data_IF_504123697749
#
_entry.id   IF_504123697749
#
_cell.length_a   1.000
_cell.length_b   1.000
_cell.length_c   1.000
_cell.angle_alpha   90.00
_cell.angle_beta   90.00
_cell.angle_gamma   90.00
#
_symmetry.space_group_name_H-M   'P 1'
#
loop_
_entity.id
_entity.type
_entity.pdbx_description
1 polymer ?
#
# COMPACT_ATOMS: atom_id res chain seq x y z
N UNK A 1 -21.55 5.95 0.50
CA UNK A 1 -20.27 5.58 0.38
C UNK A 1 -19.19 6.03 0.92
N UNK A 2 -18.45 6.28 1.61
CA UNK A 2 -17.28 7.31 2.13
C UNK A 2 -15.83 6.80 1.12
N UNK A 3 -15.20 8.35 1.01
CA UNK A 3 -14.38 8.35 0.31
C UNK A 3 -13.33 9.09 1.02
N UNK A 4 -11.65 7.93 1.17
CA UNK A 4 -11.15 8.54 1.98
C UNK A 4 -9.92 9.22 0.59
N UNK A 5 -9.84 10.33 1.22
CA UNK A 5 -8.61 10.81 0.45
C UNK A 5 -7.44 11.64 1.42
N UNK A 6 -6.42 12.28 1.04
CA UNK A 6 -5.57 12.71 1.76
C UNK A 6 -5.83 14.27 1.73
N UNK A 7 -5.03 15.20 2.58
CA UNK A 7 -5.44 16.89 2.42
C UNK A 7 -4.74 17.51 1.44
N UNK A 8 -4.85 16.88 0.27
CA UNK A 8 -4.14 17.78 -0.73
C UNK A 8 -5.19 19.23 -0.65
N UNK A 9 -5.24 20.20 -1.67
CA UNK A 9 -6.21 21.54 -1.68
C UNK A 9 -7.16 20.81 -2.94
N UNK A 10 -6.92 20.21 -3.66
CA UNK A 10 -7.81 19.66 -4.51
C UNK A 10 -8.90 18.99 -3.66
N UNK A 11 -8.55 18.01 -2.78
CA UNK A 11 -9.53 16.93 -1.59
C UNK A 11 -10.05 18.49 -0.70
N UNK A 12 -9.63 19.04 -0.19
CA UNK A 12 -10.07 19.88 0.77
C UNK A 12 -11.18 21.32 0.37
N UNK A 13 -11.17 21.26 -0.93
CA UNK A 13 -11.85 22.17 -1.66
C UNK A 13 -13.24 22.37 -1.33
N UNK A 14 -14.01 23.34 -1.20
CA UNK A 14 -15.48 23.54 -1.19
C UNK A 14 -16.44 22.82 -2.41
N UNK A 15 -15.81 22.82 -3.69
CA UNK A 15 -16.33 22.05 -4.99
C UNK A 15 -16.46 20.46 -4.63
N UNK A 16 -14.78 19.82 -3.93
CA UNK A 16 -15.00 18.59 -3.94
C UNK A 16 -16.29 17.71 -2.67
N UNK A 17 -16.13 18.92 -1.80
CA UNK A 17 -17.22 18.76 -0.44
C UNK A 17 -18.73 18.84 -1.30
N UNK A 18 -18.97 19.58 -1.88
CA UNK A 18 -20.57 19.32 -2.35
C UNK A 18 -20.79 18.78 -3.83
N UNK A 19 -19.57 18.27 -4.48
CA UNK A 19 -19.47 17.17 -5.64
C UNK A 19 -19.74 15.88 -4.85
N UNK A 20 -19.47 15.41 -4.07
CA UNK A 20 -19.30 14.40 -3.18
C UNK A 20 -20.49 14.08 -2.38
N UNK A 21 -21.21 15.10 -1.36
CA UNK A 21 -22.85 15.38 -1.05
C UNK A 21 -23.41 15.14 -2.15
N UNK A 22 -23.76 15.65 -3.49
CA UNK A 22 -24.48 15.49 -4.81
C UNK A 22 -24.61 14.26 -5.04
N UNK A 23 -23.21 13.54 -5.02
CA UNK A 23 -23.20 11.45 -5.06
C UNK A 23 -23.69 10.76 -3.98
N UNK A 24 -24.20 11.49 -3.05
CA UNK A 24 -24.46 10.94 -1.90
C UNK A 24 -23.34 10.23 -1.01
N UNK A 25 -22.14 10.67 -1.22
CA UNK A 25 -20.54 10.37 -0.82
C UNK A 25 -20.35 11.54 0.45
N UNK A 26 -19.94 10.50 1.16
CA UNK A 26 -19.06 11.01 2.35
C UNK A 26 -18.14 11.25 2.67
N UNK A 27 -16.91 12.18 3.05
CA UNK A 27 -16.03 12.23 2.50
C UNK A 27 -14.76 12.26 4.11
N UNK A 28 -14.40 11.71 4.27
CA UNK A 28 -13.06 11.30 5.34
C UNK A 28 -11.67 11.61 4.37
N UNK A 29 -11.18 13.05 5.22
CA UNK A 29 -9.77 13.34 5.60
C UNK A 29 -8.96 12.32 6.00
N UNK A 30 -8.45 11.39 5.34
CA UNK A 30 -7.15 10.85 6.45
C UNK A 30 -6.24 12.22 6.98
N UNK A 31 -5.79 12.03 8.26
CA UNK A 31 -5.23 12.41 9.68
C UNK A 31 -3.73 12.08 8.52
N UNK A 32 -3.08 13.25 7.96
CA UNK A 32 -0.91 13.44 7.34
C UNK A 32 -0.20 12.28 7.73
N UNK A 33 -0.55 11.65 9.05
CA UNK A 33 0.02 10.76 10.28
C UNK A 33 -0.37 9.53 10.00
N UNK A 34 -1.70 9.07 9.09
CA UNK A 34 -1.60 7.61 8.97
C UNK A 34 -1.89 6.70 7.63
N UNK A 35 -0.41 6.28 7.87
CA UNK A 35 0.21 5.27 6.90
C UNK A 35 -0.33 4.28 6.46
N UNK A 36 -1.86 3.72 7.40
CA UNK A 36 -2.67 2.59 6.76
C UNK A 36 -3.77 2.86 5.89
N UNK A 37 -4.39 3.97 6.26
CA UNK A 37 -5.59 4.15 5.37
C UNK A 37 -5.27 4.85 4.16
N UNK A 38 -3.72 5.62 3.44
CA UNK A 38 -3.51 5.58 2.70
C UNK A 38 -2.78 4.84 1.45
N UNK A 39 -2.15 4.19 2.80
CA UNK A 39 -0.91 3.17 2.53
C UNK A 39 -1.62 2.23 1.79
N UNK A 40 -2.58 1.74 0.84
CA UNK A 40 -2.85 0.84 0.17
C UNK A 40 -3.11 1.70 -1.01
N UNK A 41 -3.46 2.36 -1.13
CA UNK A 41 -3.50 3.25 -2.51
C UNK A 41 -1.73 3.85 -2.78
N UNK A 42 -1.27 4.11 -1.87
CA UNK A 42 -0.09 4.44 -1.80
C UNK A 42 1.11 2.94 -2.38
N UNK A 43 0.45 1.90 -2.23
CA UNK A 43 0.80 0.54 -2.61
C UNK A 43 0.44 0.41 -4.14
N UNK A 44 -0.84 0.45 -4.08
CA UNK A 44 -1.00 0.14 -5.58
C UNK A 44 -0.70 1.11 -6.27
N UNK A 45 -0.27 2.51 -6.02
CA UNK A 45 0.23 3.90 -7.08
C UNK A 45 2.11 3.18 -7.31
N UNK A 46 2.60 2.99 -6.47
CA UNK A 46 4.09 2.12 -6.40
C UNK A 46 4.23 0.67 -7.30
N UNK A 47 3.13 0.06 -7.20
CA UNK A 47 2.83 -1.12 -8.11
C UNK A 47 3.13 -0.80 -9.36
N UNK A 48 1.66 0.12 -9.74
CA UNK A 48 1.29 0.47 -11.29
C UNK A 48 2.86 1.20 -11.75
N UNK A 49 3.22 2.29 -11.29
CA UNK A 49 4.74 3.04 -11.35
C UNK A 49 5.94 1.84 -11.73
N UNK A 50 5.97 0.66 -11.05
CA UNK A 50 7.03 -0.12 -11.22
C UNK A 50 6.80 -1.20 -12.47
N UNK A 51 5.40 -0.99 -12.90
CA UNK A 51 5.00 -1.72 -14.04
C UNK A 51 4.95 -0.68 -15.41
N UNK A 52 5.01 0.67 -15.11
CA UNK A 52 5.14 1.27 -15.79
C UNK A 52 6.55 2.04 -16.43
N UNK A 53 7.25 1.91 -15.40
CA UNK A 53 8.40 1.89 -15.46
C UNK A 53 9.86 1.36 -16.20
N UNK A 54 9.18 -0.22 -16.34
CA UNK A 54 9.29 -1.30 -17.09
C UNK A 54 8.96 -1.61 -18.52
N UNK A 55 7.85 -1.16 -18.76
CA UNK A 55 6.98 -0.93 -20.41
C UNK A 55 7.65 0.46 -21.11
N UNK A 56 7.67 1.43 -20.04
CA UNK A 56 8.18 2.72 -20.88
C UNK A 56 9.72 2.57 -21.01
N UNK A 57 10.49 1.93 -20.52
CA UNK A 57 11.44 2.26 -20.29
C UNK A 57 12.49 2.05 -21.44
N UNK A 58 12.21 1.24 -22.70
CA UNK A 58 12.75 1.84 -24.26
C UNK A 58 11.99 3.11 -25.02
N UNK A 59 10.93 3.43 -24.18
CA UNK A 59 10.57 4.78 -24.87
C UNK A 59 9.62 5.55 -23.76
N UNK A 60 9.76 6.12 -23.30
CA UNK A 60 9.50 7.12 -21.71
C UNK A 60 8.03 7.76 -22.55
N UNK A 61 8.00 7.91 -23.64
CA UNK A 61 6.59 9.30 -24.43
C UNK A 61 5.44 8.49 -24.30
N UNK A 62 5.79 7.11 -24.61
CA UNK A 62 4.26 6.29 -24.48
C UNK A 62 3.99 6.07 -23.52
N UNK A 63 4.20 6.52 -22.09
CA UNK A 63 3.88 6.07 -21.21
C UNK A 63 1.78 6.35 -21.21
N UNK A 64 1.13 7.12 -21.48
CA UNK A 64 -0.09 7.22 -21.58
C UNK A 64 -0.90 6.40 -22.30
N UNK A 65 -0.43 6.27 -23.56
CA UNK A 65 -0.94 4.63 -24.18
C UNK A 65 -0.53 3.43 -23.26
N UNK A 66 0.65 3.12 -22.37
CA UNK A 66 0.57 2.00 -22.04
C UNK A 66 -0.22 2.07 -20.97
N UNK A 67 -0.78 3.21 -20.25
CA UNK A 67 -1.60 3.49 -18.62
C UNK A 67 -2.62 2.13 -18.51
N UNK A 68 -3.56 2.27 -19.76
CA UNK A 68 -4.92 0.96 -19.82
C UNK A 68 -4.47 -0.35 -19.74
N UNK A 69 -3.48 -0.57 -20.80
CA UNK A 69 -2.51 -1.90 -20.05
C UNK A 69 -2.06 -2.39 -18.77
N UNK A 70 -1.59 -1.21 -18.63
CA UNK A 70 -1.31 -1.86 -16.98
C UNK A 70 -1.96 -1.68 -15.80
N UNK A 71 -3.27 -0.45 -16.09
CA UNK A 71 -4.37 -0.79 -15.02
C UNK A 71 -5.21 -1.81 -14.76
N UNK A 72 -5.17 -2.68 -16.60
CA UNK A 72 -5.68 -3.90 -16.52
C UNK A 72 -5.00 -5.33 -15.97
N UNK A 73 -3.52 -4.97 -16.12
CA UNK A 73 -2.43 -5.68 -15.76
C UNK A 73 -2.80 -6.02 -14.40
N UNK A 74 -2.77 -4.66 -13.60
CA UNK A 74 -2.90 -4.32 -12.16
C UNK A 74 -4.41 -5.20 -11.53
N UNK A 75 -5.85 -5.00 -12.24
CA UNK A 75 -6.43 -5.55 -11.70
C UNK A 75 -7.27 -7.06 -11.91
N UNK A 76 -6.06 -7.39 -13.12
CA UNK A 76 -6.76 -8.57 -13.06
C UNK A 76 -5.32 -10.05 -12.30
N UNK A 77 -4.56 -9.28 -11.73
CA UNK A 77 -3.21 -10.08 -10.51
C UNK A 77 -4.28 -10.34 -9.55
N UNK A 78 -4.14 -11.42 -8.96
CA UNK A 78 -4.33 -11.54 -7.59
C UNK A 78 -3.39 -10.93 -6.73
N UNK A 79 -4.31 -10.09 -5.55
CA UNK A 79 -3.33 -9.76 -4.51
C UNK A 79 -3.29 -10.47 -3.24
N UNK A 80 -1.99 -9.94 -2.69
CA UNK A 80 -1.45 -11.28 -1.92
C UNK A 80 -2.93 -11.53 -0.27
N UNK A 81 -3.57 -10.45 -0.13
CA UNK A 81 -4.05 -9.98 0.83
C UNK A 81 -5.05 -11.07 0.54
N UNK A 82 -6.24 -11.05 -0.51
CA UNK A 82 -7.23 -12.10 -0.42
C UNK A 82 -6.70 -13.34 -1.75
N UNK A 83 -5.70 -13.64 -2.41
CA UNK A 83 -5.60 -14.71 -3.33
C UNK A 83 -6.34 -13.96 -4.35
N UNK A 84 -7.01 -13.04 -4.41
CA UNK A 84 -8.37 -12.77 -5.78
C UNK A 84 -7.72 -11.27 -6.44
N UNK A 85 -8.14 -11.51 -7.82
CA UNK A 85 -7.78 -10.63 -8.77
C UNK A 85 -9.04 -9.18 -8.27
N UNK A 86 -8.64 -8.04 -8.20
CA UNK A 86 -9.21 -6.84 -8.37
C UNK A 86 -10.87 -6.66 -8.74
N UNK A 87 -10.51 -7.25 -10.08
CA UNK A 87 -11.83 -7.26 -11.13
C UNK A 87 -12.71 -8.45 -10.51
N UNK A 88 -11.92 -9.70 -9.95
CA UNK A 88 -13.40 -10.82 -9.10
C UNK A 88 -13.63 -10.21 -7.87
N UNK A 89 -12.68 -9.62 -7.31
CA UNK A 89 -13.37 -8.76 -5.70
C UNK A 89 -14.47 -7.94 -6.30
N UNK A 90 -14.15 -7.10 -7.01
CA UNK A 90 -15.21 -6.33 -7.49
C UNK A 90 -16.34 -6.47 -8.00
N UNK A 91 -16.24 -7.25 -9.18
CA UNK A 91 -17.12 -7.40 -10.50
C UNK A 91 -17.54 -9.34 -10.36
N UNK A 92 -17.05 -9.31 -9.03
CA UNK A 92 -17.39 -10.97 -9.42
C UNK A 92 -16.93 -12.18 -9.76
N UNK A 93 -16.38 -11.04 -11.28
CA UNK A 93 -15.62 -12.31 -12.50
C UNK A 93 -14.31 -11.85 -12.93
N UNK A 94 -13.71 -12.27 -13.59
CA UNK A 94 -12.31 -11.75 -14.30
C UNK A 94 -13.02 -11.65 -15.71
N UNK A 95 -12.74 -10.22 -16.41
CA UNK A 95 -12.94 -9.76 -17.17
C UNK A 95 -12.14 -10.28 -18.38
N UNK A 96 -12.18 -10.99 -19.13
CA UNK A 96 -11.08 -11.47 -20.82
C UNK A 96 -10.79 -10.26 -21.03
N UNK A 97 -9.41 -10.50 -21.45
CA UNK A 97 -9.21 -9.33 -22.41
C UNK A 97 -9.05 -8.75 -23.79
N UNK A 98 -9.36 -10.23 -24.46
CA UNK A 98 -9.85 -10.74 -25.84
C UNK A 98 -11.00 -11.08 -25.74
N UNK A 99 -12.30 -10.29 -25.95
CA UNK A 99 -13.25 -11.06 -26.25
C UNK A 99 -12.79 -12.54 -26.81
N UNK A 100 -13.72 -13.58 -26.99
CA UNK A 100 -12.92 -15.24 -27.16
C UNK A 100 -13.97 -15.03 -28.81
N UNK A 101 -14.30 -13.92 -29.22
CA UNK A 101 -15.00 -13.57 -30.73
C UNK A 101 -13.77 -13.54 -31.75
N UNK A 102 -12.79 -14.03 -32.04
CA UNK A 102 -12.30 -13.98 -33.17
C UNK A 102 -12.62 -13.78 -34.35
N UNK A 103 -13.87 -12.91 -34.54
CA UNK A 103 -14.30 -12.36 -36.11
C UNK A 103 -12.98 -12.31 -36.83
N UNK A 104 -13.22 -12.81 -38.15
CA UNK A 104 -12.08 -12.54 -39.14
C UNK A 104 -11.75 -11.57 -39.30
N UNK A 105 -10.71 -11.07 -38.59
CA UNK A 105 -9.97 -9.85 -38.91
C UNK A 105 -9.65 -9.24 -39.89
N UNK A 106 -10.58 -8.45 -40.51
CA UNK A 106 -10.22 -7.69 -42.24
C UNK A 106 -9.11 -7.04 -42.33
N UNK A 107 -8.43 -6.23 -41.34
CA UNK A 107 -7.49 -5.91 -41.14
C UNK A 107 -5.97 -6.96 -40.69
N UNK A 108 -5.10 -6.88 -41.26
CA UNK A 108 -4.21 -7.38 -40.90
C UNK A 108 -3.11 -6.57 -39.90
N UNK A 109 -3.16 -5.43 -39.54
CA UNK A 109 -2.32 -4.59 -38.65
C UNK A 109 -3.28 -4.30 -37.49
N UNK A 110 -4.26 -4.70 -37.13
CA UNK A 110 -5.06 -4.68 -35.95
C UNK A 110 -4.97 -6.04 -35.50
N UNK A 111 -4.79 -7.21 -36.41
CA UNK A 111 -4.56 -8.73 -35.81
C UNK A 111 -3.16 -8.44 -35.00
N UNK A 112 -2.04 -8.08 -35.77
CA UNK A 112 -0.80 -7.41 -35.46
C UNK A 112 -0.68 -6.78 -33.94
N UNK A 113 -1.67 -5.66 -33.97
CA UNK A 113 -1.60 -4.91 -33.14
C UNK A 113 -2.41 -5.92 -31.49
N UNK A 114 -3.38 -6.90 -31.75
CA UNK A 114 -3.44 -7.80 -30.90
C UNK A 114 -2.63 -8.82 -30.45
N UNK A 115 -2.12 -9.09 -31.24
CA UNK A 115 -0.40 -9.72 -30.89
C UNK A 115 0.82 -9.49 -30.03
N UNK A 116 0.15 -8.00 -30.37
CA UNK A 116 1.45 -6.80 -29.53
C UNK A 116 1.01 -6.74 -27.76
N UNK A 117 -0.09 -6.55 -27.77
CA UNK A 117 -0.93 -6.54 -26.93
C UNK A 117 -1.02 -8.07 -25.94
N UNK A 118 -1.27 -8.94 -26.65
CA UNK A 118 -0.72 -10.42 -25.92
C UNK A 118 0.60 -10.30 -25.58
N UNK A 119 1.49 -10.31 -26.01
CA UNK A 119 3.06 -10.66 -25.83
C UNK A 119 3.08 -9.86 -24.55
N UNK A 120 2.71 -8.35 -24.73
CA UNK A 120 3.15 -7.68 -23.72
C UNK A 120 2.87 -7.93 -22.86
N UNK A 121 1.67 -8.14 -22.65
CA UNK A 121 0.66 -8.75 -21.57
C UNK A 121 1.18 -10.45 -20.48
N UNK A 122 1.82 -10.86 -21.40
CA UNK A 122 2.23 -12.41 -20.94
C UNK A 122 3.63 -11.96 -20.36
N UNK A 123 4.30 -10.90 -20.68
CA UNK A 123 5.33 -10.40 -19.86
C UNK A 123 5.15 -9.55 -19.02
N UNK A 124 4.33 -8.88 -18.87
CA UNK A 124 4.02 -8.23 -17.51
C UNK A 124 3.32 -8.86 -16.80
N UNK A 125 2.94 -9.96 -16.55
CA UNK A 125 2.49 -10.70 -15.81
C UNK A 125 3.07 -11.87 -15.68
N UNK A 126 3.90 -12.46 -16.23
CA UNK A 126 4.78 -12.99 -15.36
C UNK A 126 6.55 -12.08 -14.23
N UNK A 127 6.65 -11.06 -15.13
CA UNK A 127 7.37 -10.10 -14.78
C UNK A 127 6.95 -9.74 -13.19
N UNK A 128 5.58 -9.86 -12.93
CA UNK A 128 4.93 -9.24 -11.87
C UNK A 128 5.08 -10.40 -10.75
N UNK A 129 4.59 -11.66 -11.47
CA UNK A 129 3.96 -12.65 -10.32
C UNK A 129 5.71 -13.16 -9.81
N UNK A 130 7.11 -12.83 -10.93
CA UNK A 130 8.04 -13.48 -10.05
C UNK A 130 8.78 -12.15 -9.08
N UNK A 131 8.24 -10.56 -9.53
CA UNK A 131 8.45 -9.69 -8.54
C UNK A 131 8.13 -9.63 -7.16
N UNK A 132 6.39 -10.43 -7.25
CA UNK A 132 5.83 -10.86 -6.23
C UNK A 132 6.91 -12.10 -5.07
N UNK A 133 6.77 -12.89 -6.22
CA UNK A 133 7.61 -13.87 -5.26
C UNK A 133 8.94 -13.72 -4.19
N UNK A 134 9.97 -13.02 -5.14
CA UNK A 134 11.03 -12.30 -4.88
C UNK A 134 10.99 -11.49 -3.49
N UNK A 135 9.78 -10.74 -3.67
CA UNK A 135 9.20 -9.79 -2.16
C UNK A 135 9.06 -10.71 -1.02
N UNK A 136 8.02 -11.56 -1.59
CA UNK A 136 7.90 -12.66 -0.58
C UNK A 136 8.48 -13.50 0.36
N UNK A 137 9.53 -13.93 -0.56
CA UNK A 137 10.52 -14.80 0.22
C UNK A 137 11.61 -13.67 0.63
N UNK A 138 12.10 -12.47 0.16
CA UNK A 138 12.50 -11.66 0.61
C UNK A 138 12.14 -11.69 2.41
N UNK A 139 10.78 -11.21 2.68
CA UNK A 139 10.49 -10.24 3.37
C UNK A 139 10.21 -11.73 4.65
N UNK A 140 10.25 -13.07 4.24
CA UNK A 140 10.37 -14.03 4.55
C UNK A 140 11.48 -14.60 5.34
N UNK A 141 12.37 -14.43 4.66
CA UNK A 141 13.77 -14.54 5.12
C UNK A 141 14.45 -13.72 6.43
N UNK A 142 13.65 -12.78 6.46
CA UNK A 142 13.89 -11.82 7.36
C UNK A 142 12.77 -11.53 8.84
N UNK A 143 12.22 -12.83 8.32
CA UNK A 143 10.43 -13.14 9.82
C UNK A 143 11.09 -13.36 10.69
N UNK A 144 12.03 -13.04 11.96
CA UNK A 144 12.38 -13.53 12.97
C UNK A 144 11.03 -13.91 13.77
N UNK A 145 10.64 -15.22 14.30
CA UNK A 145 9.75 -14.93 15.18
C UNK A 145 9.34 -13.76 16.63
N UNK A 146 8.64 -13.01 16.40
CA UNK A 146 8.51 -11.57 16.90
C UNK A 146 8.53 -12.15 18.59
N UNK A 147 9.08 -11.09 19.26
CA UNK A 147 9.43 -11.58 21.11
C UNK A 147 7.56 -11.31 21.38
N UNK A 148 7.71 -12.14 22.54
CA UNK A 148 6.39 -12.09 23.10
C UNK A 148 6.61 -11.67 24.70
N UNK A 149 5.71 -10.26 24.37
CA UNK A 149 5.81 -9.46 25.16
C UNK A 149 4.42 -10.03 26.26
N UNK A 150 4.36 -9.41 27.69
CA UNK A 150 3.21 -9.32 28.25
C UNK A 150 3.20 -8.00 28.94
N UNK A 151 1.69 -7.84 29.31
CA UNK A 151 1.20 -6.58 30.01
C UNK A 151 1.82 -6.23 31.34
N UNK A 152 2.21 -5.07 31.24
CA UNK A 152 2.91 -4.33 32.37
C UNK A 152 4.62 -4.45 32.02
N UNK A 153 4.82 -4.97 31.16
CA UNK A 153 6.64 -5.33 30.84
C UNK A 153 6.72 -3.47 30.22
N UNK A 154 7.78 -3.24 30.51
CA UNK A 154 8.16 -1.95 30.33
C UNK A 154 9.54 -1.90 28.75
N UNK A 155 9.20 -1.28 28.16
CA UNK A 155 9.55 -0.94 26.72
C UNK A 155 10.03 0.23 26.13
N UNK A 156 11.49 -0.21 25.73
CA UNK A 156 11.55 1.48 24.70
C UNK A 156 10.96 0.80 23.39
N UNK A 157 10.08 2.55 23.16
CA UNK A 157 9.69 2.49 22.19
C UNK A 157 10.73 3.59 20.91
N UNK A 158 10.89 3.10 19.62
CA UNK A 158 11.39 3.56 18.17
C UNK A 158 10.97 4.79 18.04
N UNK A 159 12.01 5.75 17.61
CA UNK A 159 11.85 7.28 17.20
C UNK A 159 11.58 7.21 15.76
N UNK A 160 12.02 6.46 14.81
CA UNK A 160 11.94 6.88 13.63
C UNK A 160 11.45 7.41 12.80
N UNK A 161 9.36 6.83 12.99
CA UNK A 161 8.84 7.45 12.32
C UNK A 161 8.27 8.11 13.25
N UNK A 162 8.44 8.97 14.25
CA UNK A 162 7.43 9.49 15.43
C UNK A 162 8.28 11.17 15.08
N UNK A 163 7.43 12.07 15.32
CA UNK A 163 7.78 13.95 15.21
C UNK A 163 8.26 14.14 16.71
N UNK A 164 9.45 14.47 16.94
CA UNK A 164 9.95 14.54 17.93
C UNK A 164 10.33 15.98 17.91
N UNK A 165 9.73 16.90 18.94
CA UNK A 165 10.48 18.20 18.77
C UNK A 165 11.99 18.20 19.58
N UNK A 166 12.48 17.94 18.31
CA UNK A 166 14.38 17.66 18.53
C UNK A 166 14.74 18.97 17.06
N UNK A 167 15.69 19.72 17.71
CA UNK A 167 16.80 20.53 16.76
C UNK A 167 16.81 19.72 15.33
N UNK A 168 16.82 18.35 15.37
CA UNK A 168 17.93 17.49 14.03
C UNK A 168 17.30 16.39 14.25
N UNK A 169 16.72 15.20 13.37
CA UNK A 169 16.41 14.17 13.25
C UNK A 169 17.30 13.29 13.74
N UNK A 170 19.01 13.61 13.42
CA UNK A 170 20.43 13.11 13.35
C UNK A 170 20.38 13.10 14.78
N UNK A 171 20.22 13.74 15.42
CA UNK A 171 20.29 14.29 17.40
C UNK A 171 19.32 13.74 17.96
N UNK A 172 18.15 13.59 17.62
CA UNK A 172 17.01 12.92 18.42
C UNK A 172 17.52 11.75 18.71
N UNK A 173 16.92 11.25 20.32
CA UNK A 173 16.84 9.91 20.92
C UNK A 173 16.58 8.77 19.89
N UNK A 174 16.80 7.54 19.74
CA UNK A 174 16.71 6.74 18.97
C UNK A 174 15.73 5.79 19.43
N UNK A 175 15.53 5.93 20.35
CA UNK A 175 14.33 5.31 21.29
C UNK A 175 14.04 6.23 22.57
N UNK A 176 12.60 6.00 22.81
CA UNK A 176 12.19 7.08 24.08
C UNK A 176 11.50 6.08 25.34
N UNK A 177 11.20 6.31 26.39
CA UNK A 177 10.49 5.34 27.27
C UNK A 177 11.39 5.43 28.64
N UNK A 178 10.92 3.93 29.60
CA UNK A 178 10.62 2.84 28.95
C UNK A 178 9.09 3.31 29.71
N UNK A 179 8.45 2.59 28.26
CA UNK A 179 7.14 2.64 28.67
C UNK A 179 6.71 1.38 28.94
N UNK A 180 5.41 1.15 29.82
CA UNK A 180 4.92 -0.14 29.80
C UNK A 180 3.67 -0.49 29.01
N UNK A 181 3.66 -1.66 28.63
CA UNK A 181 2.53 -2.28 27.98
C UNK A 181 0.95 -2.40 28.56
N UNK A 182 0.23 -1.59 27.98
CA UNK A 182 -0.99 -1.63 28.53
C UNK A 182 -2.07 -3.03 27.98
N UNK A 183 -2.19 -3.20 27.04
CA UNK A 183 -2.85 -4.34 25.99
C UNK A 183 -2.18 -5.11 24.95
N UNK A 184 -1.66 -6.22 25.15
CA UNK A 184 -1.25 -7.02 23.83
C UNK A 184 -2.74 -6.90 22.83
N UNK A 185 -2.30 -6.41 22.18
CA UNK A 185 -3.85 -6.29 20.77
C UNK A 185 -3.81 -7.43 19.71
N UNK A 186 -2.68 -8.05 19.39
CA UNK A 186 -2.46 -9.20 18.48
C UNK A 186 -0.83 -9.77 18.78
N UNK A 187 -0.17 -10.87 18.26
CA UNK A 187 0.91 -11.29 18.31
C UNK A 187 2.17 -10.49 18.00
N UNK A 188 1.61 -9.39 16.87
CA UNK A 188 2.51 -8.29 16.05
C UNK A 188 2.33 -7.13 16.46
N UNK A 189 1.33 -6.84 17.37
CA UNK A 189 0.89 -5.16 17.86
C UNK A 189 0.50 -5.01 19.21
N UNK A 190 1.23 -4.00 20.36
CA UNK A 190 1.08 -3.98 21.47
C UNK A 190 0.32 -2.62 21.78
N UNK A 191 0.07 -2.23 23.08
CA UNK A 191 -0.88 -1.14 23.48
C UNK A 191 0.59 -0.41 24.59
N UNK A 192 1.10 0.44 24.16
CA UNK A 192 1.69 1.51 25.39
C UNK A 192 1.20 2.64 26.17
N UNK A 193 1.17 2.71 27.91
CA UNK A 193 0.86 3.89 28.16
C UNK A 193 1.51 4.90 28.02
N UNK A 194 1.48 6.01 27.28
CA UNK A 194 2.13 6.70 27.06
C UNK A 194 1.88 8.51 27.70
N UNK A 195 2.81 8.93 28.26
CA UNK A 195 2.32 10.34 28.88
C UNK A 195 1.54 11.39 28.33
N UNK A 196 1.01 11.95 28.80
CA UNK A 196 0.29 13.22 28.10
C UNK A 196 1.26 14.18 26.77
N UNK A 197 2.25 14.22 27.32
CA UNK A 197 3.41 14.90 26.04
C UNK A 197 3.11 14.31 24.78
N UNK A 198 2.69 13.10 24.46
CA UNK A 198 2.93 11.95 23.77
C UNK A 198 1.23 11.74 23.12
N UNK A 199 0.10 12.53 23.43
CA UNK A 199 -1.23 12.46 23.20
C UNK A 199 -1.74 12.88 21.70
N UNK A 200 -0.49 12.96 20.91
CA UNK A 200 -0.79 13.24 19.62
C UNK A 200 -0.20 11.97 18.72
N UNK A 201 0.24 11.08 19.66
CA UNK A 201 0.74 9.54 18.94
C UNK A 201 -0.38 8.55 19.19
N UNK A 202 -0.60 7.79 18.71
CA UNK A 202 -1.70 6.24 18.64
C UNK A 202 -1.03 5.48 19.76
N UNK A 203 -1.29 5.23 20.65
CA UNK A 203 -0.59 4.03 21.53
C UNK A 203 -0.28 2.27 21.02
N UNK A 204 -0.79 2.16 19.83
CA UNK A 204 -0.47 0.90 19.54
C UNK A 204 0.25 0.97 18.87
N UNK A 205 1.40 -0.25 18.63
CA UNK A 205 3.06 -0.21 17.85
C UNK A 205 3.16 -1.58 17.46
N UNK A 206 3.23 -1.91 16.33
CA UNK A 206 4.32 -2.75 15.65
C UNK A 206 5.23 -3.45 17.04
N UNK A 207 5.10 -4.90 17.47
CA UNK A 207 6.23 -5.31 17.84
C UNK A 207 8.30 -4.96 17.78
N UNK A 208 7.93 -4.78 16.44
CA UNK A 208 9.17 -4.76 15.50
C UNK A 208 9.47 -2.94 15.68
N UNK A 209 8.66 -2.53 16.11
CA UNK A 209 9.50 -0.27 16.73
C UNK A 209 9.47 -0.68 18.28
N UNK A 210 9.68 -1.82 18.84
CA UNK A 210 9.31 -1.87 20.64
C UNK A 210 11.04 -2.52 20.98
N UNK A 211 11.20 -2.04 22.15
CA UNK A 211 12.24 -3.26 22.58
C UNK A 211 12.61 -3.44 23.89
N UNK A 212 12.29 -4.42 24.50
CA UNK A 212 11.82 -4.85 26.21
C UNK A 212 13.66 -4.14 26.95
N UNK A 213 13.17 -3.85 27.91
CA UNK A 213 14.21 -3.15 28.82
C UNK A 213 14.82 -4.25 29.94
N UNK A 214 15.95 -4.19 29.53
CA UNK A 214 16.80 -5.37 30.81
C UNK A 214 17.32 -4.20 31.43
N UNK A 215 16.86 -4.86 32.66
CA UNK A 215 17.70 -4.27 33.88
C UNK A 215 18.70 -5.63 34.30
N UNK A 216 19.70 -4.71 34.24
CA UNK A 216 21.38 -5.40 34.50
C UNK A 216 20.92 -5.54 36.12
#
# INVERSE_FOLDING_TARGET
MDVVSDRGSQFVSKFWQEFCKLLGATVSLSSGYHPQSNGQSERANQDLERMLRRLVAKNPSSWSQQLSMVEYAHNSLPVSSTGLSPFKCSLGYQPPIFPSLESEVAVPSAHAFVQRCRRTWTRARETLLQAGGRMKAKADRHRSKPPVYVVGQKVWLSTKNIPLRSVSNKLAPKFIGPFPVTKIISPVAVRLKLPPAYRRIHPAFHVSKIKPVFYS
#
